data_IF_427155043722
#
_entry.id   IF_427155043722
#
_cell.length_a   1.000
_cell.length_b   1.000
_cell.length_c   1.000
_cell.angle_alpha   90.00
_cell.angle_beta   90.00
_cell.angle_gamma   90.00
#
_symmetry.space_group_name_H-M   'P 1'
#
loop_
_entity.id
_entity.type
_entity.pdbx_description
1 polymer ?
#
# COMPACT_ATOMS: atom_id res chain seq x y z
N UNK A 1 8.83 -6.29 -23.92
CA UNK A 1 9.90 -7.22 -23.44
C UNK A 1 9.75 -7.31 -21.63
N UNK A 2 9.38 -8.44 -21.16
CA UNK A 2 8.95 -8.52 -20.04
C UNK A 2 10.29 -9.25 -19.64
N UNK A 3 11.38 -8.84 -18.45
CA UNK A 3 12.44 -9.74 -18.60
C UNK A 3 12.94 -10.29 -16.79
N UNK A 4 11.56 -10.94 -16.78
CA UNK A 4 12.12 -12.02 -15.90
C UNK A 4 10.82 -13.31 -15.84
N UNK A 5 11.65 -14.16 -17.04
CA UNK A 5 11.21 -15.29 -17.39
C UNK A 5 11.37 -16.19 -16.48
N UNK A 6 9.90 -16.99 -15.73
CA UNK A 6 10.13 -18.81 -15.26
C UNK A 6 11.29 -18.80 -15.37
N UNK A 7 11.75 -19.24 -13.80
CA UNK A 7 12.95 -20.15 -13.24
C UNK A 7 12.89 -21.72 -13.55
N UNK A 8 11.64 -22.04 -12.64
CA UNK A 8 11.45 -23.70 -12.96
C UNK A 8 10.14 -23.90 -12.88
N UNK A 9 9.73 -25.19 -13.22
CA UNK A 9 8.10 -25.82 -13.22
C UNK A 9 7.54 -25.27 -11.77
N UNK A 10 7.93 -25.80 -10.82
CA UNK A 10 7.60 -25.80 -9.24
C UNK A 10 7.09 -23.96 -8.76
N UNK A 11 7.89 -23.21 -9.44
CA UNK A 11 7.82 -21.57 -9.22
C UNK A 11 6.39 -21.36 -10.05
N UNK A 12 6.19 -21.77 -10.87
CA UNK A 12 4.62 -21.66 -11.61
C UNK A 12 3.67 -22.56 -11.46
N UNK A 13 3.89 -23.48 -10.46
CA UNK A 13 2.56 -24.28 -10.05
C UNK A 13 2.39 -23.31 -8.66
N UNK A 14 3.70 -22.75 -7.91
CA UNK A 14 3.17 -22.16 -6.70
C UNK A 14 2.61 -20.64 -6.82
N UNK A 15 2.99 -19.99 -8.17
CA UNK A 15 2.44 -18.80 -8.36
C UNK A 15 1.03 -19.03 -8.71
N UNK A 16 0.91 -19.87 -9.71
CA UNK A 16 -0.28 -19.75 -10.15
C UNK A 16 -1.66 -20.19 -9.03
N UNK A 17 -1.40 -21.04 -7.68
CA UNK A 17 -2.30 -20.72 -6.50
C UNK A 17 -1.70 -19.95 -5.81
N UNK A 18 -1.44 -18.92 -5.65
CA UNK A 18 -1.24 -17.55 -5.26
C UNK A 18 -1.84 -16.99 -5.84
N UNK A 19 -2.38 -16.65 -7.36
CA UNK A 19 -2.80 -16.00 -7.86
C UNK A 19 -4.44 -16.47 -7.51
N UNK A 20 -5.04 -17.91 -7.65
CA UNK A 20 -6.45 -18.18 -7.35
C UNK A 20 -6.67 -18.24 -5.81
N UNK A 21 -5.90 -18.07 -4.75
CA UNK A 21 -6.11 -17.49 -3.69
C UNK A 21 -6.52 -16.12 -3.57
N UNK A 22 -5.76 -15.14 -4.07
CA UNK A 22 -5.79 -13.87 -4.28
C UNK A 22 -7.42 -13.73 -5.11
N UNK A 23 -7.42 -14.50 -6.02
CA UNK A 23 -8.79 -13.84 -6.70
C UNK A 23 -9.94 -14.37 -5.27
N UNK A 24 -10.15 -15.48 -5.16
CA UNK A 24 -10.92 -15.79 -4.35
C UNK A 24 -11.18 -15.16 -2.97
N UNK A 25 -9.40 -14.71 -2.38
CA UNK A 25 -9.60 -13.62 -0.79
C UNK A 25 -10.45 -12.25 -1.72
N UNK A 26 -9.89 -11.65 -2.48
CA UNK A 26 -10.27 -10.68 -3.73
C UNK A 26 -11.60 -9.89 -2.68
N UNK A 27 -12.99 -10.23 -3.31
CA UNK A 27 -14.53 -10.26 -2.51
C UNK A 27 -14.21 -9.41 -1.12
N UNK A 28 -13.16 -10.03 -0.16
CA UNK A 28 -13.43 -9.54 0.75
C UNK A 28 -12.54 -8.32 1.16
N UNK A 29 -11.73 -8.10 0.34
CA UNK A 29 -10.93 -7.03 0.63
C UNK A 29 -11.06 -5.31 -0.13
N UNK A 30 -12.15 -5.57 -1.18
CA UNK A 30 -12.15 -4.73 -2.63
C UNK A 30 -13.52 -4.94 -2.38
N UNK A 31 -14.23 -3.47 -2.58
CA UNK A 31 -15.55 -3.02 -2.38
C UNK A 31 -15.75 -2.87 -3.90
N UNK A 32 -17.34 -2.70 -4.12
CA UNK A 32 -17.70 -2.38 -5.78
C UNK A 32 -17.24 -1.08 -6.34
N UNK A 33 -17.21 -0.44 -5.01
CA UNK A 33 -16.89 1.80 -5.25
C UNK A 33 -15.51 1.53 -5.46
N UNK A 34 -14.67 0.44 -5.07
CA UNK A 34 -12.74 0.43 -5.49
C UNK A 34 -12.69 -0.13 -6.80
N UNK A 35 -13.77 -0.86 -7.52
CA UNK A 35 -13.27 -1.37 -8.61
C UNK A 35 -13.76 -0.51 -9.47
N UNK A 36 -15.10 0.35 -9.56
CA UNK A 36 -16.17 1.15 -10.38
C UNK A 36 -15.71 2.60 -10.52
N UNK A 37 -14.89 2.87 -9.38
CA UNK A 37 -14.30 4.24 -9.15
C UNK A 37 -15.00 5.27 -8.67
N UNK A 38 -14.28 6.71 -8.38
CA UNK A 38 -13.77 7.29 -9.32
C UNK A 38 -11.97 7.09 -9.00
N UNK A 39 -11.43 6.53 -10.03
CA UNK A 39 -9.76 6.07 -10.17
C UNK A 39 -9.39 7.44 -9.49
N UNK A 40 -7.60 7.50 -9.07
CA UNK A 40 -7.25 8.44 -8.85
C UNK A 40 -5.30 7.82 -9.51
N UNK A 41 -4.98 8.99 -9.72
CA UNK A 41 -3.80 9.39 -10.22
C UNK A 41 -2.32 9.07 -9.26
N UNK A 42 -1.52 8.03 -9.12
CA UNK A 42 -0.77 7.30 -7.77
C UNK A 42 0.29 7.62 -8.32
N UNK A 43 0.89 8.13 -7.85
CA UNK A 43 2.58 8.50 -7.32
C UNK A 43 2.86 7.04 -7.02
N UNK A 44 3.87 5.94 -7.52
CA UNK A 44 4.15 4.98 -7.23
C UNK A 44 5.90 5.15 -6.42
N UNK A 45 6.21 6.49 -6.60
CA UNK A 45 7.33 5.92 -5.99
C UNK A 45 7.64 7.37 -4.68
N UNK A 46 6.28 7.42 -3.85
CA UNK A 46 6.26 8.60 -3.18
C UNK A 46 7.10 8.52 -2.04
N UNK A 47 8.23 8.41 -1.85
CA UNK A 47 9.21 9.02 -0.59
C UNK A 47 9.54 9.98 -0.54
N UNK A 48 9.86 10.18 0.66
CA UNK A 48 10.75 11.80 0.98
C UNK A 48 12.01 12.06 0.27
N UNK A 49 12.58 11.11 -0.64
CA UNK A 49 13.71 11.03 -1.28
C UNK A 49 13.13 12.20 -2.69
N UNK A 50 11.97 12.19 -2.69
CA UNK A 50 11.18 12.55 -3.89
C UNK A 50 9.95 13.72 -3.72
N UNK A 51 10.37 14.37 -2.52
CA UNK A 51 9.55 15.75 -1.91
C UNK A 51 10.24 16.42 -1.76
N UNK A 52 9.80 18.11 -2.46
CA UNK A 52 10.61 19.21 -2.10
C UNK A 52 10.55 19.76 -1.09
N UNK A 53 11.17 20.47 0.13
CA UNK A 53 10.10 21.58 0.80
C UNK A 53 11.11 23.30 1.21
N UNK A 54 10.33 23.60 1.44
CA UNK A 54 10.74 25.21 1.74
C UNK A 54 11.77 24.91 2.66
N UNK A 55 12.00 25.98 3.54
CA UNK A 55 12.64 26.20 5.10
C UNK A 55 11.62 26.42 5.77
N UNK A 56 10.05 26.30 5.71
CA UNK A 56 9.54 26.01 6.91
C UNK A 56 8.89 25.09 6.37
N UNK A 57 8.96 23.86 6.02
CA UNK A 57 9.08 22.12 5.99
C UNK A 57 7.52 22.58 4.95
N UNK A 58 7.75 23.18 4.16
CA UNK A 58 5.95 23.58 3.61
C UNK A 58 6.63 22.62 2.08
N UNK A 59 5.61 21.56 1.79
CA UNK A 59 5.71 21.01 0.36
C UNK A 59 5.51 21.68 -0.96
N UNK A 60 6.59 21.84 -1.53
CA UNK A 60 6.84 22.77 -2.72
C UNK A 60 7.24 21.96 -4.19
N UNK A 61 6.74 20.73 -4.35
CA UNK A 61 7.05 19.98 -5.65
C UNK A 61 7.32 18.33 -4.82
N UNK A 62 6.46 17.48 -5.53
CA UNK A 62 6.92 15.96 -5.38
C UNK A 62 7.33 15.94 -6.97
N UNK A 63 8.25 15.10 -7.20
CA UNK A 63 9.13 14.58 -8.13
C UNK A 63 8.87 13.10 -8.60
N UNK A 64 9.38 12.50 -9.15
CA UNK A 64 9.57 10.90 -10.30
C UNK A 64 8.29 10.51 -10.49
N UNK A 65 7.49 10.82 -11.23
CA UNK A 65 6.14 10.42 -11.67
C UNK A 65 6.30 9.31 -12.73
N UNK A 66 7.45 8.80 -12.71
CA UNK A 66 7.64 8.34 -14.59
C UNK A 66 7.33 6.60 -13.99
N UNK A 67 6.75 6.29 -13.13
CA UNK A 67 6.22 5.16 -12.68
C UNK A 67 4.28 5.52 -12.32
N UNK A 68 4.14 6.56 -12.80
CA UNK A 68 2.60 6.86 -12.08
C UNK A 68 1.83 5.74 -12.91
N UNK A 69 0.58 5.77 -12.35
CA UNK A 69 -0.41 5.28 -12.61
C UNK A 69 -2.03 5.55 -12.44
N UNK A 70 -3.12 5.29 -12.83
CA UNK A 70 -4.66 5.56 -12.44
C UNK A 70 -4.90 4.09 -11.82
N UNK A 71 -5.52 3.94 -10.67
CA UNK A 71 -6.17 3.22 -10.02
C UNK A 71 -6.81 3.46 -9.11
N UNK A 72 -7.72 2.27 -8.62
CA UNK A 72 -8.52 2.51 -7.41
C UNK A 72 -7.94 3.32 -5.62
N UNK A 73 -8.76 4.43 -5.30
CA UNK A 73 -8.12 4.87 -4.16
C UNK A 73 -7.92 3.83 -2.88
N UNK A 74 -8.25 2.99 -2.54
CA UNK A 74 -7.49 1.63 -1.77
C UNK A 74 -6.49 1.82 -1.94
N UNK A 75 -5.43 1.83 -3.24
CA UNK A 75 -4.30 1.52 -3.59
C UNK A 75 -3.50 2.96 -4.05
N UNK A 76 -4.15 4.22 -3.53
CA UNK A 76 -3.86 5.51 -2.88
C UNK A 76 -3.29 5.24 -1.62
N UNK A 77 -1.82 5.11 -1.25
CA UNK A 77 -1.39 4.92 -0.30
C UNK A 77 -0.71 3.60 0.71
N UNK A 78 0.42 2.82 0.83
CA UNK A 78 1.36 3.25 1.88
C UNK A 78 2.55 4.14 1.43
N UNK A 79 3.03 4.89 2.25
CA UNK A 79 4.29 5.57 2.18
C UNK A 79 5.25 4.49 2.09
N UNK A 80 6.09 4.78 1.14
CA UNK A 80 7.28 3.74 0.46
C UNK A 80 7.98 4.28 2.00
N UNK A 81 7.85 3.54 3.30
CA UNK A 81 8.88 3.31 4.14
C UNK A 81 9.74 2.65 3.58
N UNK A 82 10.92 2.96 3.33
CA UNK A 82 12.41 2.32 3.17
C UNK A 82 12.61 1.09 3.74
N UNK A 83 11.91 0.30 4.49
CA UNK A 83 11.56 -0.54 5.01
C UNK A 83 10.45 -1.97 5.32
N UNK A 84 9.89 -1.57 3.48
CA UNK A 84 8.96 -2.86 3.17
C UNK A 84 9.10 -4.35 3.44
N UNK A 85 10.11 -4.29 2.65
CA UNK A 85 10.47 -5.30 2.77
C UNK A 85 10.71 -6.16 4.10
N UNK A 86 11.32 -6.07 5.15
CA UNK A 86 11.33 -6.23 6.29
C UNK A 86 10.09 -5.95 6.96
N UNK A 87 8.94 -5.07 6.80
CA UNK A 87 7.90 -4.79 7.10
C UNK A 87 7.04 -6.51 7.05
N UNK A 88 7.25 -7.08 6.45
CA UNK A 88 6.36 -7.91 5.69
C UNK A 88 6.50 -9.47 5.82
N UNK A 89 8.03 -9.56 6.14
CA UNK A 89 8.53 -10.76 6.57
C UNK A 89 8.85 -11.13 8.24
N UNK A 90 7.45 -10.63 8.89
CA UNK A 90 7.35 -10.57 10.19
C UNK A 90 8.21 -9.92 11.31
N UNK A 91 9.20 -9.58 11.06
CA UNK A 91 10.33 -9.00 12.31
C UNK A 91 10.24 -7.72 13.00
N UNK A 92 9.59 -7.12 11.96
CA UNK A 92 9.15 -5.33 12.90
C UNK A 92 7.05 -5.01 12.35
N UNK A 93 6.64 -5.88 12.80
CA UNK A 93 5.21 -5.70 13.07
C UNK A 93 4.68 -4.38 14.02
N UNK A 94 5.58 -4.82 14.85
CA UNK A 94 4.95 -4.13 16.02
C UNK A 94 5.63 -2.76 15.80
N UNK A 95 6.66 -2.73 15.22
CA UNK A 95 7.50 -1.52 14.90
C UNK A 95 6.87 -0.82 13.84
N UNK A 96 6.01 -1.61 12.77
CA UNK A 96 5.13 -0.91 11.85
C UNK A 96 4.21 -0.37 12.52
N UNK A 97 3.65 -1.12 13.60
CA UNK A 97 2.40 -0.61 14.25
C UNK A 97 2.69 0.54 14.96
N UNK A 98 3.82 0.40 15.83
CA UNK A 98 3.98 1.93 16.34
C UNK A 98 3.81 3.03 15.24
N UNK A 99 4.71 3.02 14.34
CA UNK A 99 4.73 3.97 13.18
C UNK A 99 3.91 4.42 12.02
N UNK A 100 2.94 3.40 12.33
CA UNK A 100 1.54 3.76 11.57
C UNK A 100 0.46 4.46 12.69
N UNK A 101 0.86 4.09 13.73
CA UNK A 101 -0.18 4.46 14.79
C UNK A 101 -0.17 6.31 15.13
N UNK A 102 1.50 6.45 15.00
CA UNK A 102 1.83 7.46 15.07
C UNK A 102 2.01 8.49 13.59
N UNK A 103 1.60 8.26 12.64
CA UNK A 103 1.23 8.46 11.43
C UNK A 103 0.12 8.83 11.55
N UNK A 104 -1.11 7.89 11.73
CA UNK A 104 -2.05 8.16 11.50
C UNK A 104 -2.76 9.43 13.14
N UNK A 105 -1.98 9.41 14.10
CA UNK A 105 -2.29 10.51 14.92
C UNK A 105 -1.77 11.69 14.36
N UNK A 106 -0.96 11.93 13.21
CA UNK A 106 -0.45 13.35 13.01
C UNK A 106 -1.08 13.57 12.09
N UNK A 107 -2.21 12.70 11.00
CA UNK A 107 -2.84 13.15 10.17
C UNK A 107 -4.28 13.51 10.61
N UNK A 108 -4.86 12.86 11.73
CA UNK A 108 -5.89 12.95 12.08
C UNK A 108 -6.03 14.57 13.07
N UNK A 109 -4.65 14.90 13.34
CA UNK A 109 -4.58 16.23 13.97
C UNK A 109 -4.70 16.93 13.05
N UNK A 110 -4.11 16.83 11.67
CA UNK A 110 -3.97 17.91 10.31
C UNK A 110 -5.41 17.68 10.12
N UNK A 111 -6.18 16.56 9.77
CA UNK A 111 -7.73 16.84 8.91
C UNK A 111 -8.35 17.82 10.21
N UNK A 112 -8.33 17.36 11.47
CA UNK A 112 -8.84 18.84 12.25
C UNK A 112 -8.86 20.21 11.89
N UNK A 113 -7.45 20.14 11.83
CA UNK A 113 -6.83 21.51 11.69
C UNK A 113 -7.42 22.10 10.10
N UNK A 114 -7.23 21.00 9.65
CA UNK A 114 -7.81 21.94 8.08
C UNK A 114 -9.28 21.89 8.44
N UNK A 115 -9.95 21.67 9.11
CA UNK A 115 -11.84 21.26 8.91
C UNK A 115 -12.19 19.96 7.74
N UNK A 116 -11.02 19.40 7.63
CA UNK A 116 -11.77 18.16 7.03
C UNK A 116 -12.55 17.13 8.05
N UNK A 117 -12.95 16.26 7.36
CA UNK A 117 -13.54 14.77 7.94
C UNK A 117 -12.37 13.88 7.91
N UNK A 118 -12.89 13.36 8.84
CA UNK A 118 -11.22 12.11 9.82
C UNK A 118 -11.85 10.58 8.51
N UNK A 119 -11.93 11.08 7.37
CA UNK A 119 -12.24 10.42 5.99
C UNK A 119 -10.69 9.19 5.64
N UNK A 120 -9.57 9.72 5.72
CA UNK A 120 -8.59 9.01 5.37
C UNK A 120 -7.91 8.61 6.35
N UNK A 121 -7.87 9.46 7.55
CA UNK A 121 -7.11 8.09 8.50
C UNK A 121 -7.94 7.26 8.99
N UNK A 122 -9.58 7.55 9.69
CA UNK A 122 -10.39 6.33 9.76
C UNK A 122 -10.18 5.28 8.32
N UNK A 123 -10.37 5.67 7.43
CA UNK A 123 -10.36 4.24 5.97
C UNK A 123 -9.14 3.94 6.34
N UNK A 124 -7.73 4.88 6.66
CA UNK A 124 -6.42 3.63 6.78
C UNK A 124 -6.38 3.07 8.29
N UNK A 125 -7.18 3.73 8.78
CA UNK A 125 -7.15 2.53 10.40
C UNK A 125 -7.89 1.17 10.05
N UNK A 126 -9.34 1.10 9.58
CA UNK A 126 -10.17 0.52 9.22
C UNK A 126 -9.37 -0.84 8.31
N UNK A 127 -8.63 -0.35 7.17
CA UNK A 127 -7.38 -1.35 6.55
C UNK A 127 -6.31 -1.73 7.52
N UNK A 128 -5.77 -1.49 8.20
CA UNK A 128 -5.19 -2.19 9.06
C UNK A 128 -5.86 -2.86 10.09
N UNK A 129 -7.10 -2.77 10.34
CA UNK A 129 -8.09 -3.62 11.13
C UNK A 129 -8.35 -4.79 11.13
N UNK A 130 -9.21 -4.38 9.48
CA UNK A 130 -9.51 -5.46 8.65
C UNK A 130 -8.33 -6.48 7.62
N UNK A 131 -7.34 -6.05 7.43
CA UNK A 131 -6.10 -6.92 6.87
C UNK A 131 -6.08 -6.19 5.61
N UNK A 132 -6.96 -5.58 4.83
CA UNK A 132 -6.84 -4.88 3.54
C UNK A 132 -5.71 -4.27 2.75
N UNK A 133 -5.32 -3.78 4.26
CA UNK A 133 -3.65 -2.94 4.10
C UNK A 133 -3.26 -3.93 3.83
N UNK A 134 -2.72 -5.24 4.62
CA UNK A 134 -1.94 -6.22 3.57
C UNK A 134 -1.87 -6.89 2.80
N UNK A 135 -3.49 -6.59 2.21
CA UNK A 135 -3.85 -7.13 0.96
C UNK A 135 -3.42 -6.65 0.03
N UNK A 136 -3.19 -5.15 0.09
CA UNK A 136 -3.13 -3.90 -1.18
C UNK A 136 -1.57 -4.39 -1.13
N UNK A 137 -1.09 -4.02 0.02
CA UNK A 137 0.91 -3.76 0.09
C UNK A 137 1.31 -4.69 -1.21
N UNK A 138 0.96 -6.15 -1.54
CA UNK A 138 1.51 -7.07 -2.23
C UNK A 138 1.27 -6.37 -3.89
N UNK A 139 -0.28 -5.89 -3.92
CA UNK A 139 -0.34 -5.70 -5.33
C UNK A 139 1.18 -4.23 -5.87
N UNK A 140 1.66 -3.89 -4.81
CA UNK A 140 2.43 -2.79 -4.97
C UNK A 140 3.96 -3.07 -5.70
N UNK A 141 4.12 -4.47 -4.78
CA UNK A 141 5.41 -5.25 -5.06
C UNK A 141 5.60 -6.73 -5.27
N UNK A 142 6.06 -7.02 -6.43
CA UNK A 142 5.67 -8.96 -7.16
C UNK A 142 6.81 -9.38 -6.68
N UNK A 143 7.22 -9.13 -4.95
CA UNK A 143 7.92 -9.86 -4.68
C UNK A 143 7.77 -10.56 -2.86
N UNK A 144 6.44 -10.51 -2.73
CA UNK A 144 6.14 -10.44 -1.74
C UNK A 144 5.03 -11.56 -0.99
N UNK A 145 4.43 -11.64 -2.53
CA UNK A 145 3.16 -12.98 -2.38
C UNK A 145 2.79 -13.93 -1.11
N UNK A 146 4.41 -14.57 -1.22
CA UNK A 146 4.41 -16.00 -0.87
C UNK A 146 4.25 -15.61 1.15
N UNK A 147 4.66 -14.72 1.42
CA UNK A 147 4.63 -14.72 2.89
C UNK A 147 3.26 -13.71 3.19
N UNK A 148 2.59 -13.13 2.03
CA UNK A 148 1.38 -12.98 2.81
C UNK A 148 0.15 -13.87 2.59
N UNK A 149 0.04 -14.64 2.10
CA UNK A 149 -0.97 -15.82 1.90
C UNK A 149 -1.23 -16.67 3.43
N UNK A 150 -0.34 -16.57 4.11
CA UNK A 150 -0.09 -17.11 5.63
C UNK A 150 -0.91 -16.01 6.49
N UNK A 151 -1.56 -14.26 6.02
CA UNK A 151 -2.12 -13.83 6.99
C UNK A 151 -3.82 -13.41 6.49
N UNK A 152 -3.68 -14.19 5.00
CA UNK A 152 -4.91 -13.53 4.45
C UNK A 152 -5.95 -14.94 4.37
N UNK A 153 -4.73 -16.49 4.64
CA UNK A 153 -5.87 -17.45 4.79
C UNK A 153 -5.61 -18.00 6.08
#
# INVERSE_FOLDING_TARGET
MLPYAFKNYDTRLSQSRSLEAIKAAMPRFVSEEDITGPFKLLNRDFRLGNILVDKNWKITAVLDWVFSNVGPSQLAELFAWDDQEDMVKHKLEREFKNKFDAFILLVREEEDRRGMDDSFSRRMSQYLEDGTLWFNLPIEEYMIWEHLLERVC
#
